data_IF_378327620325
#
_entry.id   IF_378327620325
#
_cell.length_a   1.000
_cell.length_b   1.000
_cell.length_c   1.000
_cell.angle_alpha   90.00
_cell.angle_beta   90.00
_cell.angle_gamma   90.00
#
_symmetry.space_group_name_H-M   'P 1'
#
loop_
_entity.id
_entity.type
_entity.pdbx_description
1 polymer ?
#
# COMPACT_ATOMS: atom_id res chain seq x y z
N UNK A 1 8.74 -10.07 5.14
CA UNK A 1 7.21 -10.27 5.66
C UNK A 1 6.63 -8.69 5.32
N UNK A 2 5.73 -9.03 4.46
CA UNK A 2 4.81 -7.83 4.19
C UNK A 2 3.61 -7.69 4.80
N UNK A 3 3.15 -7.11 5.36
CA UNK A 3 1.57 -6.52 6.17
C UNK A 3 0.81 -4.91 5.53
N UNK A 4 -0.22 -5.11 5.34
CA UNK A 4 -1.04 -3.77 5.28
C UNK A 4 -1.83 -3.56 6.64
N UNK A 5 -1.52 -3.03 7.24
CA UNK A 5 -2.20 -2.46 8.17
C UNK A 5 -3.23 -0.99 8.67
N UNK A 6 -4.72 -1.18 8.51
CA UNK A 6 -5.70 -0.02 8.39
C UNK A 6 -5.73 0.44 9.51
N UNK A 7 -4.85 1.55 9.47
CA UNK A 7 -4.71 2.53 10.66
C UNK A 7 -6.06 3.91 10.83
N UNK A 8 -6.81 3.69 9.78
CA UNK A 8 -7.91 4.43 9.75
C UNK A 8 -8.76 3.95 8.42
N UNK A 9 -10.16 3.63 8.50
CA UNK A 9 -11.10 3.26 7.22
C UNK A 9 -12.30 3.75 7.07
N UNK A 10 -12.56 5.00 7.69
CA UNK A 10 -13.56 5.93 7.93
C UNK A 10 -13.47 6.52 6.39
N UNK A 11 -14.64 7.72 6.03
CA UNK A 11 -14.83 8.71 5.28
C UNK A 11 -14.12 9.92 5.47
N UNK A 12 -14.93 10.68 5.03
CA UNK A 12 -14.63 12.12 5.54
C UNK A 12 -14.46 12.68 6.92
N UNK A 13 -14.93 12.54 7.84
CA UNK A 13 -14.98 12.50 9.68
C UNK A 13 -14.96 11.18 10.09
N UNK A 14 -14.03 11.32 11.57
CA UNK A 14 -13.38 10.14 12.25
C UNK A 14 -15.06 9.88 12.83
N UNK A 15 -15.23 8.74 13.41
CA UNK A 15 -16.50 8.37 14.41
C UNK A 15 -16.08 7.68 15.46
N UNK A 16 -16.83 6.91 16.01
CA UNK A 16 -16.13 5.92 17.49
C UNK A 16 -15.93 5.06 16.56
N UNK A 17 -16.06 4.25 15.76
CA UNK A 17 -15.75 3.11 15.28
C UNK A 17 -14.39 3.06 14.66
N UNK A 18 -14.28 4.19 13.63
CA UNK A 18 -13.27 4.50 12.65
C UNK A 18 -12.42 5.99 12.06
N UNK A 19 -11.64 5.71 11.87
CA UNK A 19 -10.59 7.08 11.88
C UNK A 19 -10.73 7.26 10.23
N UNK A 20 -10.09 8.25 10.11
CA UNK A 20 -10.56 8.74 8.80
C UNK A 20 -8.99 8.17 8.08
N UNK A 21 -9.09 8.00 6.53
CA UNK A 21 -8.08 7.33 5.79
C UNK A 21 -6.60 7.40 6.46
N UNK A 22 -6.26 5.89 6.68
CA UNK A 22 -4.67 6.09 6.89
C UNK A 22 -4.11 4.57 6.57
N UNK A 23 -3.69 4.74 5.73
CA UNK A 23 -2.86 2.53 5.35
C UNK A 23 -1.67 2.78 5.68
N UNK A 24 -0.68 1.89 7.07
CA UNK A 24 0.50 1.08 7.35
C UNK A 24 1.36 0.21 6.28
N UNK A 25 1.58 0.36 4.88
CA UNK A 25 2.05 -1.37 4.41
C UNK A 25 3.82 -1.08 5.37
N UNK A 26 3.76 -2.56 6.01
CA UNK A 26 5.23 -2.80 7.10
C UNK A 26 5.86 -3.84 5.82
N UNK A 27 6.75 -3.03 5.09
CA UNK A 27 7.74 -4.71 4.56
C UNK A 27 8.60 -4.19 4.91
N UNK A 28 9.85 -5.60 5.40
CA UNK A 28 10.80 -6.32 5.56
C UNK A 28 11.37 -4.63 7.36
N UNK A 29 10.61 -4.88 7.69
CA UNK A 29 10.73 -3.53 9.15
C UNK A 29 10.58 -2.17 8.60
N UNK A 30 10.53 -1.25 7.45
CA UNK A 30 10.11 -0.34 7.03
C UNK A 30 8.37 -0.31 7.28
N UNK A 31 8.10 1.14 7.36
CA UNK A 31 6.88 1.61 7.40
C UNK A 31 6.30 2.59 6.27
N UNK A 32 5.85 2.36 5.46
CA UNK A 32 5.08 3.30 4.02
C UNK A 32 3.79 3.71 4.85
N UNK A 33 3.10 4.85 4.77
CA UNK A 33 2.26 5.52 4.61
C UNK A 33 1.84 5.75 3.65
N UNK A 34 -0.22 5.26 3.77
CA UNK A 34 -0.43 5.67 2.27
C UNK A 34 -1.72 6.42 3.02
N UNK A 35 -1.71 7.75 2.87
CA UNK A 35 -2.32 9.22 3.43
C UNK A 35 -2.00 8.97 4.86
N UNK A 36 -2.78 10.42 5.67
CA UNK A 36 -2.03 10.68 6.92
C UNK A 36 -3.08 11.71 6.86
N UNK A 37 -4.45 10.90 7.28
CA UNK A 37 -5.45 11.49 7.92
C UNK A 37 -5.33 11.94 9.54
N UNK A 38 -5.66 12.99 9.92
CA UNK A 38 -6.37 13.82 11.40
C UNK A 38 -6.14 12.50 12.09
N UNK A 39 -5.70 12.14 13.87
CA UNK A 39 -5.54 10.79 14.15
C UNK A 39 -4.70 10.10 13.61
N UNK A 40 -4.14 9.88 12.55
CA UNK A 40 -3.29 9.01 12.46
C UNK A 40 -1.98 8.55 13.56
N UNK A 41 -1.43 9.51 14.22
CA UNK A 41 -0.34 9.34 15.36
C UNK A 41 -0.92 9.03 16.50
N UNK A 42 -2.53 8.79 16.79
CA UNK A 42 -2.94 8.26 17.94
C UNK A 42 -3.46 6.24 17.27
N UNK A 43 -4.12 6.58 16.24
CA UNK A 43 -3.99 5.12 15.89
C UNK A 43 -2.57 4.26 15.40
N UNK A 44 -1.97 5.21 15.10
CA UNK A 44 -0.40 4.35 14.95
C UNK A 44 0.11 3.92 16.42
N UNK A 45 0.08 4.65 17.62
CA UNK A 45 0.44 4.35 18.80
C UNK A 45 -0.65 3.08 19.44
N UNK A 46 -1.53 3.05 19.02
CA UNK A 46 -2.89 1.99 19.38
C UNK A 46 -2.38 0.55 18.48
N UNK A 47 -1.54 1.23 17.53
CA UNK A 47 -1.37 -0.19 16.46
C UNK A 47 0.11 -0.74 16.91
N UNK A 48 0.65 0.10 17.95
CA UNK A 48 2.66 -0.39 18.36
C UNK A 48 3.08 0.12 17.15
N UNK A 49 2.89 0.95 16.45
CA UNK A 49 3.74 1.49 14.98
C UNK A 49 4.22 2.47 15.32
N UNK A 50 5.56 2.60 15.24
CA UNK A 50 7.02 3.66 15.57
C UNK A 50 6.66 4.79 14.25
N UNK A 51 6.14 5.56 14.87
CA UNK A 51 6.74 6.83 13.96
C UNK A 51 7.72 7.22 13.05
N UNK A 52 8.78 6.93 13.96
CA UNK A 52 10.38 6.80 13.67
C UNK A 52 10.87 5.60 12.59
N UNK A 53 10.23 4.76 12.17
CA UNK A 53 10.47 4.26 11.35
C UNK A 53 9.24 4.39 10.09
N UNK A 54 8.75 4.90 10.28
CA UNK A 54 8.17 5.85 8.70
C UNK A 54 8.92 6.62 8.16
N UNK A 55 9.24 5.98 6.44
CA UNK A 55 10.49 6.57 5.89
C UNK A 55 9.78 7.69 4.65
N UNK A 56 8.70 6.84 4.07
CA UNK A 56 8.13 7.22 2.76
C UNK A 56 6.24 7.74 3.53
N UNK A 57 6.28 8.90 3.19
CA UNK A 57 4.30 8.79 2.90
C UNK A 57 3.69 9.00 1.20
N UNK A 58 2.84 8.44 1.19
CA UNK A 58 2.31 8.90 -0.07
C UNK A 58 0.83 9.32 -0.07
N UNK A 59 0.90 10.47 -0.58
CA UNK A 59 -0.40 11.17 -0.10
C UNK A 59 -0.99 11.14 -1.72
N UNK A 60 -2.35 10.16 -1.22
CA UNK A 60 -3.28 10.18 -2.57
C UNK A 60 -3.61 11.61 -3.51
N UNK A 61 -4.31 12.40 -2.61
CA UNK A 61 -4.65 13.63 -2.95
C UNK A 61 -4.80 14.99 -1.46
N UNK A 62 -5.29 15.90 -1.85
CA UNK A 62 -5.21 17.31 -0.27
C UNK A 62 -6.67 17.44 -0.10
N UNK A 63 -7.55 16.35 -0.08
CA UNK A 63 -8.99 16.60 1.35
C UNK A 63 -8.09 16.26 2.62
N UNK A 64 -9.30 17.18 3.53
CA UNK A 64 -8.41 17.21 5.25
C UNK A 64 -7.91 15.91 5.91
N UNK A 65 -8.92 14.97 5.40
CA UNK A 65 -9.17 13.51 5.69
C UNK A 65 -7.92 12.60 5.07
N UNK A 66 -7.43 12.84 4.30
CA UNK A 66 -6.11 12.41 4.00
C UNK A 66 -4.93 13.14 4.05
N UNK A 67 -4.78 14.27 4.86
CA UNK A 67 -3.27 13.99 5.16
C UNK A 67 -3.44 15.54 6.25
N UNK A 68 -4.42 16.14 6.73
CA UNK A 68 -4.46 16.67 8.14
C UNK A 68 -3.40 16.07 9.26
N UNK A 69 -3.85 15.26 9.16
CA UNK A 69 -2.36 13.93 10.34
C UNK A 69 -0.84 14.51 9.87
N UNK A 70 -0.62 14.93 9.02
CA UNK A 70 0.62 15.34 8.54
C UNK A 70 1.91 15.94 9.69
N UNK A 71 0.85 16.93 10.16
CA UNK A 71 1.58 18.20 10.72
C UNK A 71 1.90 17.24 12.39
N UNK A 72 0.79 17.03 12.53
CA UNK A 72 1.30 16.25 13.73
C UNK A 72 2.20 15.25 14.35
N UNK A 73 2.26 13.88 12.68
CA UNK A 73 3.32 13.21 12.81
C UNK A 73 4.23 14.23 12.37
N UNK A 74 5.03 15.10 11.50
CA UNK A 74 6.01 15.27 11.69
C UNK A 74 6.91 16.29 12.59
N UNK A 75 5.51 17.03 13.58
CA UNK A 75 5.97 17.46 14.81
C UNK A 75 6.40 15.95 15.82
N UNK A 76 5.79 15.53 16.12
CA UNK A 76 6.55 14.55 16.83
C UNK A 76 7.40 13.59 16.43
N UNK A 77 7.61 13.54 15.19
CA UNK A 77 8.94 12.71 14.49
C UNK A 77 10.40 13.84 15.49
N UNK A 78 10.12 14.98 15.23
CA UNK A 78 10.73 16.07 15.57
C UNK A 78 11.31 16.20 16.77
N UNK A 79 9.84 15.87 17.81
CA UNK A 79 10.44 16.05 19.30
C UNK A 79 10.77 14.89 19.81
N UNK A 80 10.76 13.29 18.91
CA UNK A 80 11.78 12.67 19.39
C UNK A 80 12.60 12.45 18.88
N UNK A 81 13.52 13.64 18.30
CA UNK A 81 14.90 13.49 18.41
C UNK A 81 14.62 12.81 16.48
N UNK A 82 14.12 12.90 15.67
CA UNK A 82 14.24 11.75 14.17
C UNK A 82 15.40 12.70 13.31
N UNK A 83 17.08 11.76 13.27
CA UNK A 83 18.16 12.69 12.09
C UNK A 83 17.65 11.90 11.20
N UNK A 84 16.28 10.70 10.67
CA UNK A 84 16.53 10.63 8.87
C UNK A 84 15.99 11.29 8.18
N UNK A 85 15.89 11.53 7.32
CA UNK A 85 15.16 12.25 6.36
C UNK A 85 14.01 11.19 6.20
N UNK A 86 12.37 12.77 6.14
CA UNK A 86 11.63 12.04 5.72
C UNK A 86 10.97 12.17 3.94
N UNK A 87 10.55 11.50 3.43
CA UNK A 87 10.18 11.54 2.07
C UNK A 87 8.21 11.57 1.74
N UNK A 88 8.22 12.88 1.53
CA UNK A 88 6.44 12.95 1.42
C UNK A 88 6.48 13.12 -0.23
N UNK A 89 5.52 12.34 -0.64
CA UNK A 89 5.03 12.23 -2.21
C UNK A 89 3.82 12.22 -2.06
N UNK A 90 3.06 13.34 -3.18
CA UNK A 90 1.95 13.21 -3.44
C UNK A 90 1.54 13.90 -5.14
N UNK A 91 0.44 14.72 -5.21
CA UNK A 91 0.02 14.69 -6.33
C UNK A 91 0.23 16.46 -6.67
N UNK A 92 -0.19 17.35 -8.08
CA UNK A 92 0.64 18.43 -7.68
C UNK A 92 -0.05 19.40 -6.45
N UNK A 93 1.04 20.04 -6.34
CA UNK A 93 0.85 20.73 -5.25
C UNK A 93 1.30 20.43 -3.67
N UNK A 94 1.75 18.97 -3.67
CA UNK A 94 2.38 18.92 -2.28
C UNK A 94 3.46 19.62 -1.75
N UNK A 95 4.73 20.24 -2.59
CA UNK A 95 5.59 20.66 -2.18
C UNK A 95 5.03 22.20 -1.13
N UNK A 96 3.48 22.82 -1.76
CA UNK A 96 3.00 23.79 -1.49
C UNK A 96 1.89 23.89 -0.12
N UNK A 97 1.06 22.22 0.07
CA UNK A 97 0.37 21.62 1.12
C UNK A 97 1.68 21.40 2.40
N UNK A 98 2.76 21.00 2.18
CA UNK A 98 3.03 20.13 2.81
C UNK A 98 4.09 21.67 3.80
N UNK A 99 4.46 22.88 2.75
CA UNK A 99 5.41 23.79 3.66
C UNK A 99 4.34 24.75 4.24
N UNK A 100 2.96 24.96 3.80
CA UNK A 100 1.89 25.40 4.53
C UNK A 100 1.91 24.82 5.90
N UNK A 101 1.77 23.46 6.18
CA UNK A 101 1.94 22.87 7.56
C UNK A 101 3.14 23.36 8.10
N UNK A 102 4.45 23.28 7.91
CA UNK A 102 6.09 23.46 8.23
C UNK A 102 6.13 25.20 8.66
N UNK A 103 4.90 25.75 8.05
CA UNK A 103 5.28 27.23 8.89
C UNK A 103 3.83 27.50 9.26
N UNK A 104 2.81 26.84 9.85
CA UNK A 104 1.49 26.63 10.66
C UNK A 104 2.25 26.25 12.29
N UNK A 105 2.33 27.60 12.72
CA UNK A 105 3.05 27.41 14.08
C UNK A 105 4.89 27.70 14.24
N UNK A 106 4.99 27.27 15.93
CA UNK A 106 6.30 27.60 15.98
C UNK A 106 7.24 26.69 16.05
N UNK A 107 7.66 26.01 14.86
CA UNK A 107 7.90 24.72 14.67
C UNK A 107 8.96 24.70 13.30
N UNK A 108 10.04 24.44 13.77
CA UNK A 108 11.15 23.75 12.44
C UNK A 108 11.95 22.66 12.51
N UNK A 109 11.74 21.98 11.73
CA UNK A 109 12.44 20.41 11.40
C UNK A 109 13.42 20.62 11.58
N UNK A 110 14.30 19.80 12.72
CA UNK A 110 15.08 19.51 12.94
C UNK A 110 16.34 18.21 12.18
N UNK A 111 15.00 17.50 10.71
CA UNK A 111 15.44 16.69 10.41
C UNK A 111 15.32 16.87 8.44
N UNK A 112 15.96 16.26 7.94
CA UNK A 112 15.40 16.84 6.02
C UNK A 112 14.35 16.02 5.96
N UNK A 113 13.07 16.98 4.68
CA UNK A 113 11.75 16.50 4.58
C UNK A 113 12.13 16.64 3.27
N UNK A 114 11.77 15.99 2.34
CA UNK A 114 12.28 15.53 1.04
C UNK A 114 10.88 15.55 0.40
N UNK A 115 10.63 16.76 -0.47
CA UNK A 115 8.76 16.56 -1.14
C UNK A 115 8.96 16.65 -1.82
N UNK A 116 7.82 15.47 -2.91
CA UNK A 116 8.29 15.08 -4.06
C UNK A 116 6.82 14.98 -5.08
N UNK A 117 6.80 16.06 -5.87
CA UNK A 117 5.71 16.30 -6.21
C UNK A 117 5.17 15.23 -7.57
N UNK A 118 4.57 14.37 -8.01
CA UNK A 118 4.07 13.37 -9.02
C UNK A 118 3.07 13.20 -9.77
N UNK A 119 3.81 13.17 -10.77
CA UNK A 119 2.34 12.71 -12.00
C UNK A 119 2.08 11.10 -11.67
N UNK A 120 1.91 10.86 -13.22
CA UNK A 120 2.24 9.54 -13.17
C UNK A 120 3.69 9.00 -13.23
N UNK A 121 4.01 8.03 -13.09
CA UNK A 121 5.76 7.83 -12.60
C UNK A 121 5.78 6.13 -11.80
N UNK A 122 7.25 5.54 -12.30
CA UNK A 122 7.27 4.69 -11.55
C UNK A 122 9.31 4.72 -10.55
N UNK A 123 8.69 4.90 -9.49
CA UNK A 123 9.60 5.07 -7.88
C UNK A 123 10.27 3.47 -7.50
N UNK A 124 12.04 3.67 -7.88
CA UNK A 124 12.58 2.29 -7.85
C UNK A 124 13.36 2.51 -6.34
N UNK A 125 12.56 1.29 -5.16
CA UNK A 125 13.26 1.63 -3.79
C UNK A 125 13.80 0.40 -3.54
N UNK A 126 15.27 -0.33 -3.82
CA UNK A 126 15.87 -1.33 -3.54
C UNK A 126 14.98 -2.52 -4.24
N UNK A 127 14.16 -2.83 -3.43
CA UNK A 127 13.60 -5.00 -3.19
C UNK A 127 12.56 -4.66 -4.22
N UNK A 128 11.95 -2.98 -4.32
CA UNK A 128 10.07 -2.75 -4.36
C UNK A 128 10.24 -1.31 -5.41
N UNK A 129 9.14 -1.34 -6.16
CA UNK A 129 8.94 -0.27 -6.96
C UNK A 129 7.16 0.30 -5.74
N UNK A 130 7.18 2.07 -6.22
CA UNK A 130 5.79 2.50 -6.32
C UNK A 130 5.60 2.90 -7.50
N UNK A 131 4.17 2.67 -8.12
CA UNK A 131 4.11 3.35 -9.06
C UNK A 131 3.18 4.45 -8.73
N UNK A 132 2.92 5.37 -9.12
CA UNK A 132 1.72 6.80 -8.84
C UNK A 132 1.19 6.47 -10.38
N UNK A 133 -0.52 6.62 -10.36
CA UNK A 133 -1.03 6.68 -11.18
C UNK A 133 -2.40 7.46 -11.25
N UNK A 134 -2.73 8.27 -12.32
CA UNK A 134 -4.35 9.58 -11.94
C UNK A 134 -5.03 8.49 -11.98
N UNK A 135 -6.02 9.16 -11.22
CA UNK A 135 -7.40 9.04 -10.69
C UNK A 135 -8.40 10.21 -11.10
N UNK A 136 -9.87 9.95 -10.70
CA UNK A 136 -10.68 10.58 -11.15
C UNK A 136 -11.14 11.16 -9.79
N UNK A 137 -10.81 11.96 -9.82
CA UNK A 137 -11.90 12.71 -7.81
C UNK A 137 -11.82 14.51 -7.80
N UNK A 138 -12.25 15.38 -9.10
CA UNK A 138 -12.07 16.91 -8.77
C UNK A 138 -10.98 17.47 -9.07
N UNK A 139 -10.45 16.96 -8.02
CA UNK A 139 -8.74 17.44 -7.88
C UNK A 139 -8.00 16.59 -8.41
N UNK A 140 -6.66 17.31 -7.98
CA UNK A 140 -5.22 16.40 -8.50
C UNK A 140 -5.39 15.01 -7.40
N UNK A 141 -5.49 13.79 -8.20
CA UNK A 141 -5.64 13.28 -7.30
C UNK A 141 -4.71 11.70 -8.25
N UNK A 142 -4.30 10.90 -7.23
CA UNK A 142 -3.08 9.67 -7.35
C UNK A 142 -3.88 8.35 -6.58
N UNK A 143 -3.79 7.55 -7.68
CA UNK A 143 -3.54 5.66 -6.56
C UNK A 143 -1.95 5.26 -6.97
N UNK A 144 -1.83 4.57 -6.18
CA UNK A 144 -0.61 3.60 -5.65
C UNK A 144 -0.39 2.50 -6.17
N UNK A 145 0.45 1.95 -6.28
CA UNK A 145 0.67 0.32 -6.94
C UNK A 145 2.34 -0.10 -5.98
N UNK A 146 2.12 -0.34 -4.54
CA UNK A 146 2.90 -1.13 -4.61
C UNK A 146 3.58 -2.65 -5.21
N UNK A 147 4.38 -2.57 -5.37
CA UNK A 147 5.24 -3.86 -6.46
C UNK A 147 6.64 -4.35 -5.39
N UNK A 148 6.64 -5.57 -4.99
CA UNK A 148 7.81 -6.29 -4.69
C UNK A 148 8.19 -6.54 -6.30
N UNK A 149 10.25 -6.66 -6.15
CA UNK A 149 10.74 -7.44 -7.06
C UNK A 149 10.40 -9.11 -7.22
N UNK A 150 10.41 -9.14 -8.91
CA UNK A 150 10.11 -10.56 -8.22
C UNK A 150 11.48 -11.09 -7.83
N UNK A 151 11.58 -12.58 -7.42
CA UNK A 151 12.61 -12.94 -6.58
C UNK A 151 13.06 -14.16 -7.67
N UNK A 152 14.28 -14.62 -7.66
CA UNK A 152 14.62 -16.35 -8.36
C UNK A 152 13.85 -17.33 -7.66
N UNK A 153 13.47 -18.19 -8.54
CA UNK A 153 13.20 -19.74 -7.74
C UNK A 153 14.25 -20.04 -6.69
N UNK A 154 13.82 -21.14 -5.71
CA UNK A 154 14.80 -21.66 -5.24
C UNK A 154 15.63 -22.20 -5.68
N UNK A 155 17.02 -22.87 -5.51
CA UNK A 155 17.65 -23.84 -5.65
C UNK A 155 16.90 -25.14 -5.93
N UNK A 156 17.06 -26.26 -6.86
CA UNK A 156 16.70 -27.22 -6.95
C UNK A 156 17.80 -28.39 -6.67
N UNK A 157 17.72 -29.37 -5.27
CA UNK A 157 18.74 -30.03 -4.64
C UNK A 157 19.22 -31.42 -5.32
N UNK A 158 17.77 -31.98 -6.43
CA UNK A 158 18.25 -32.59 -7.84
C UNK A 158 18.70 -31.87 -8.69
N UNK A 159 18.67 -30.82 -9.32
CA UNK A 159 19.39 -30.13 -10.32
C UNK A 159 20.71 -29.71 -9.90
N UNK A 160 21.01 -29.47 -8.59
CA UNK A 160 22.21 -29.17 -8.54
C UNK A 160 23.58 -30.54 -8.33
N UNK A 161 22.81 -31.26 -7.83
CA UNK A 161 23.37 -32.62 -7.85
C UNK A 161 23.69 -33.16 -8.99
N UNK A 162 22.89 -33.36 -10.32
CA UNK A 162 23.32 -33.61 -11.68
C UNK A 162 24.42 -33.02 -12.33
N UNK A 163 24.56 -31.53 -11.67
CA UNK A 163 25.69 -30.94 -11.87
C UNK A 163 27.24 -31.00 -11.06
N UNK A 164 27.04 -32.05 -10.11
CA UNK A 164 27.89 -31.86 -8.88
C UNK A 164 28.23 -30.94 -8.52
N UNK A 165 27.19 -30.01 -8.25
CA UNK A 165 26.91 -28.66 -7.37
C UNK A 165 26.95 -29.07 -6.17
N UNK A 166 27.66 -28.21 -4.88
CA UNK A 166 26.89 -28.51 -3.75
C UNK A 166 26.69 -27.14 -2.59
N UNK A 167 26.06 -26.57 -1.67
CA UNK A 167 25.91 -25.62 -1.27
C UNK A 167 27.27 -24.97 -0.68
N UNK A 168 27.55 -23.59 -1.00
CA UNK A 168 28.52 -23.08 -1.09
C UNK A 168 29.37 -22.01 -1.74
N UNK A 169 29.99 -21.21 -1.56
CA UNK A 169 30.43 -20.56 -2.40
C UNK A 169 30.46 -19.82 -4.05
N UNK A 170 30.47 -21.53 -4.54
CA UNK A 170 29.94 -21.36 -6.04
C UNK A 170 28.75 -21.05 -6.54
N UNK A 171 28.06 -21.18 -5.58
CA UNK A 171 26.41 -20.88 -5.73
C UNK A 171 26.09 -19.40 -5.51
N UNK A 172 26.65 -18.36 -4.84
CA UNK A 172 26.86 -17.44 -4.21
C UNK A 172 27.23 -16.23 -5.60
N UNK A 173 28.69 -16.98 -6.18
CA UNK A 173 28.92 -16.97 -7.54
C UNK A 173 28.03 -17.10 -8.69
N UNK A 174 27.22 -18.30 -8.47
CA UNK A 174 26.18 -18.42 -9.69
C UNK A 174 24.96 -17.28 -9.51
N UNK A 175 24.70 -16.90 -8.39
CA UNK A 175 23.92 -16.01 -8.19
C UNK A 175 23.90 -14.44 -8.62
N UNK A 176 25.39 -14.12 -8.58
CA UNK A 176 25.97 -12.67 -8.46
C UNK A 176 26.20 -12.90 -10.35
N UNK A 177 26.81 -13.57 -10.74
CA UNK A 177 27.14 -13.67 -12.83
C UNK A 177 26.15 -14.04 -13.10
N UNK A 178 24.93 -15.04 -12.57
CA UNK A 178 23.81 -15.84 -13.64
C UNK A 178 24.10 -16.91 -14.54
N UNK A 179 25.35 -17.05 -14.48
CA UNK A 179 25.99 -18.37 -15.01
C UNK A 179 27.50 -18.59 -14.36
N UNK A 180 27.79 -19.93 -14.11
CA UNK A 180 29.26 -20.26 -13.92
C UNK A 180 29.84 -20.98 -15.71
N UNK A 181 31.04 -21.44 -15.17
CA UNK A 181 31.21 -22.47 -15.62
C UNK A 181 32.36 -23.38 -14.68
N UNK A 182 31.71 -24.56 -14.77
CA UNK A 182 32.12 -25.95 -13.62
C UNK A 182 31.97 -27.02 -14.16
N UNK A 183 32.85 -27.87 -13.94
CA UNK A 183 33.61 -29.12 -14.64
C UNK A 183 33.62 -29.27 -16.14
N UNK A 184 33.79 -27.76 -16.89
CA UNK A 184 33.38 -27.58 -18.27
C UNK A 184 32.50 -27.72 -18.91
N UNK A 185 31.54 -27.67 -17.92
CA UNK A 185 30.36 -27.16 -18.35
C UNK A 185 30.11 -25.70 -18.02
N UNK A 186 29.37 -24.89 -19.01
CA UNK A 186 28.58 -23.69 -18.37
C UNK A 186 27.01 -23.87 -17.71
N UNK A 187 27.15 -22.89 -16.36
CA UNK A 187 25.52 -23.97 -15.81
C UNK A 187 25.28 -22.78 -15.51
N UNK A 188 23.77 -22.37 -16.29
CA UNK A 188 23.08 -20.98 -15.67
C UNK A 188 22.14 -20.82 -14.46
N UNK A 189 22.17 -19.93 -13.89
CA UNK A 189 21.39 -19.97 -12.80
C UNK A 189 19.83 -20.77 -12.77
N UNK A 190 19.17 -20.58 -13.79
CA UNK A 190 17.75 -21.43 -14.55
C UNK A 190 17.86 -22.70 -14.49
N UNK A 191 19.12 -23.40 -15.06
CA UNK A 191 19.06 -24.35 -15.16
C UNK A 191 19.11 -25.66 -13.56
N UNK A 192 19.26 -24.67 -12.61
CA UNK A 192 19.65 -25.23 -11.38
C UNK A 192 18.64 -24.52 -10.52
N UNK A 193 17.42 -23.78 -10.82
CA UNK A 193 16.66 -22.72 -10.03
C UNK A 193 15.44 -23.56 -10.55
N UNK A 194 14.23 -23.48 -9.68
CA UNK A 194 12.62 -23.24 -10.09
C UNK A 194 12.32 -22.17 -10.52
N UNK A 195 10.68 -21.81 -11.08
CA UNK A 195 10.33 -21.03 -11.50
C UNK A 195 10.19 -19.82 -10.99
N UNK A 196 10.79 -18.35 -11.65
CA UNK A 196 10.43 -17.06 -10.66
C UNK A 196 9.05 -17.12 -9.57
N UNK A 197 9.83 -16.35 -8.67
CA UNK A 197 8.37 -16.28 -7.66
C UNK A 197 8.31 -14.73 -7.74
N UNK A 198 7.30 -14.82 -8.37
CA UNK A 198 6.36 -13.00 -8.30
C UNK A 198 6.13 -12.75 -7.03
N UNK A 199 6.70 -11.07 -7.32
CA UNK A 199 6.67 -10.52 -5.92
C UNK A 199 5.13 -10.24 -5.97
N UNK A 200 4.89 -9.50 -4.80
CA UNK A 200 3.71 -8.87 -4.37
C UNK A 200 3.26 -7.64 -4.70
N UNK A 201 1.79 -7.60 -5.64
CA UNK A 201 1.38 -6.54 -6.08
C UNK A 201 0.21 -6.01 -5.35
N UNK A 202 0.40 -4.66 -4.75
CA UNK A 202 -0.65 -3.73 -3.74
C UNK A 202 -1.18 -2.85 -4.34
N UNK A 203 -2.62 -2.55 -4.71
CA UNK A 203 -2.93 -1.43 -4.97
C UNK A 203 -4.18 -0.65 -4.35
N UNK A 204 -3.53 0.33 -4.38
CA UNK A 204 -4.26 1.44 -3.18
C UNK A 204 -5.04 2.80 -4.69
N UNK A 205 -5.99 2.85 -4.68
CA UNK A 205 -6.78 4.04 -5.34
C UNK A 205 -6.61 4.99 -5.05
N UNK A 206 -6.55 5.31 -3.93
CA UNK A 206 -7.14 7.08 -3.18
C UNK A 206 -8.99 6.72 -3.48
N UNK A 207 -9.12 8.04 -3.20
CA UNK A 207 -10.31 8.40 -3.85
C UNK A 207 -10.76 8.16 -5.02
N UNK A 208 -11.25 7.90 -5.75
CA UNK A 208 -12.11 8.22 -7.25
C UNK A 208 -13.12 7.44 -7.69
N UNK A 209 -14.13 8.25 -8.91
CA UNK A 209 -14.91 7.75 -9.15
C UNK A 209 -14.53 5.93 -10.35
N UNK A 210 -15.56 5.68 -10.86
CA UNK A 210 -15.03 4.60 -11.62
C UNK A 210 -13.98 5.02 -12.40
N UNK A 211 -13.17 4.49 -13.04
CA UNK A 211 -12.33 5.10 -14.21
C UNK A 211 -11.10 3.77 -14.57
N UNK A 212 -10.78 3.81 -15.56
CA UNK A 212 -10.07 2.75 -16.41
C UNK A 212 -9.15 2.38 -15.90
N UNK A 213 -8.41 3.44 -15.66
CA UNK A 213 -6.86 3.68 -15.17
C UNK A 213 -7.23 2.59 -13.69
N UNK A 214 -7.81 2.58 -13.13
CA UNK A 214 -7.78 1.76 -12.09
C UNK A 214 -7.78 0.01 -11.95
N UNK A 215 -8.74 0.13 -13.06
CA UNK A 215 -8.59 -1.41 -13.68
C UNK A 215 -7.29 -2.03 -14.31
N UNK A 216 -6.50 -1.02 -15.01
CA UNK A 216 -5.16 -1.48 -15.81
C UNK A 216 -4.18 -1.64 -14.95
N UNK A 217 -3.93 -0.72 -14.10
CA UNK A 217 -3.28 -0.54 -13.09
C UNK A 217 -3.21 -1.90 -11.94
N UNK A 218 -4.70 -2.49 -11.48
CA UNK A 218 -5.11 -3.29 -11.03
C UNK A 218 -4.56 -4.90 -11.78
N UNK A 219 -4.92 -4.80 -12.62
CA UNK A 219 -4.37 -6.22 -13.67
C UNK A 219 -3.55 -7.34 -12.67
N UNK A 220 -4.14 -8.14 -12.17
CA UNK A 220 -3.53 -9.45 -11.67
C UNK A 220 -3.01 -8.94 -10.07
N UNK A 221 -3.56 -8.06 -9.83
CA UNK A 221 -2.92 -7.73 -8.18
C UNK A 221 -3.31 -8.68 -6.70
N UNK A 222 -2.42 -9.06 -6.51
CA UNK A 222 -3.02 -10.11 -5.19
C UNK A 222 -3.40 -9.19 -4.18
N UNK A 223 -3.46 -7.86 -3.93
CA UNK A 223 -4.73 -6.86 -3.48
C UNK A 223 -5.03 -5.69 -3.96
N UNK A 224 -5.89 -4.97 -3.70
CA UNK A 224 -6.41 -4.14 -4.44
C UNK A 224 -7.59 -3.21 -2.97
N UNK A 225 -6.51 -2.53 -2.52
CA UNK A 225 -7.98 -1.20 -1.55
C UNK A 225 -8.13 -0.34 -2.70
N UNK A 226 -9.67 -0.79 -2.52
CA UNK A 226 -10.43 0.54 -3.60
C UNK A 226 -11.39 1.05 -2.52
N UNK A 227 -11.64 2.36 -3.04
CA UNK A 227 -12.39 2.90 -2.32
C UNK A 227 -13.96 2.72 -2.29
N UNK A 228 -14.77 2.29 -1.65
CA UNK A 228 -16.25 2.15 -2.15
C UNK A 228 -17.15 2.89 -1.58
N UNK A 229 -17.50 3.68 -1.27
CA UNK A 229 -17.86 5.22 -0.12
C UNK A 229 -19.32 4.55 0.11
N UNK A 230 -19.69 4.09 -1.27
CA UNK A 230 -21.16 4.27 -1.24
C UNK A 230 -21.64 2.92 -2.15
N UNK A 231 -23.17 2.32 -1.13
CA UNK A 231 -23.69 1.34 -1.89
C UNK A 231 -24.46 1.57 -3.14
N UNK A 232 -24.86 2.13 -3.13
CA UNK A 232 -25.77 2.66 -4.71
C UNK A 232 -25.15 4.54 -5.03
N UNK A 233 -25.71 4.13 -6.33
CA UNK A 233 -25.25 5.53 -7.05
C UNK A 233 -25.98 6.64 -6.64
N UNK A 234 -27.21 6.68 -6.38
CA UNK A 234 -28.20 7.68 -5.96
C UNK A 234 -27.46 7.72 -4.56
N UNK A 235 -26.70 7.31 -3.67
CA UNK A 235 -26.23 7.59 -2.24
C UNK A 235 -25.17 8.59 -2.82
N UNK A 236 -24.23 8.44 -4.19
CA UNK A 236 -23.04 9.34 -4.04
C UNK A 236 -23.75 10.88 -4.93
N UNK A 237 -24.59 10.85 -5.55
CA UNK A 237 -25.06 12.15 -6.39
C UNK A 237 -23.54 12.78 -7.17
N UNK A 238 -23.22 14.13 -6.72
CA UNK A 238 -22.49 14.25 -7.43
C UNK A 238 -20.87 14.03 -7.39
N UNK A 239 -20.84 13.84 -5.52
CA UNK A 239 -19.55 13.10 -5.74
C UNK A 239 -18.66 12.38 -6.21
N UNK A 240 -17.41 12.39 -6.38
CA UNK A 240 -16.37 11.89 -7.48
C UNK A 240 -16.06 10.58 -6.67
N UNK A 241 -16.60 9.63 -6.39
CA UNK A 241 -16.44 8.46 -5.68
C UNK A 241 -16.74 7.39 -6.41
N UNK A 242 -16.56 5.91 -5.70
CA UNK A 242 -17.03 4.50 -6.05
C UNK A 242 -18.07 3.87 -5.15
N UNK A 243 -18.69 3.23 -5.83
CA UNK A 243 -20.01 2.43 -5.52
C UNK A 243 -19.54 0.94 -4.99
N UNK A 244 -19.88 0.46 -3.83
CA UNK A 244 -19.23 -1.22 -4.03
C UNK A 244 -19.25 -2.24 -5.02
N UNK A 245 -20.58 -1.78 -5.80
CA UNK A 245 -20.38 -2.79 -6.95
C UNK A 245 -19.54 -2.37 -7.81
N UNK A 246 -19.32 -1.13 -8.40
CA UNK A 246 -18.36 -0.71 -9.31
C UNK A 246 -16.88 -1.11 -8.99
N UNK A 247 -16.71 -0.57 -7.24
CA UNK A 247 -15.38 -1.63 -6.81
C UNK A 247 -14.89 -3.18 -7.43
N UNK A 248 -16.12 -3.70 -6.97
CA UNK A 248 -16.07 -5.34 -7.03
C UNK A 248 -16.04 -5.53 -8.72
N UNK A 249 -16.69 -4.91 -9.89
CA UNK A 249 -16.61 -5.09 -11.09
C UNK A 249 -15.23 -4.96 -11.32
N UNK A 250 -14.91 -3.65 -11.29
CA UNK A 250 -13.24 -3.20 -11.18
C UNK A 250 -12.17 -4.42 -11.14
N UNK A 251 -12.84 -5.05 -9.55
CA UNK A 251 -11.59 -6.00 -9.13
C UNK A 251 -11.49 -7.42 -9.79
N UNK A 252 -12.89 -7.97 -10.53
CA UNK A 252 -13.49 -8.97 -11.61
C UNK A 252 -12.96 -8.66 -12.46
N UNK A 253 -13.01 -7.36 -13.39
CA UNK A 253 -12.15 -7.39 -14.43
C UNK A 253 -11.07 -7.38 -14.88
N UNK A 254 -10.59 -6.98 -13.40
CA UNK A 254 -8.75 -6.79 -13.27
C UNK A 254 -8.12 -8.07 -12.93
N UNK A 255 -9.15 -9.38 -12.66
CA UNK A 255 -8.32 -10.50 -12.01
C UNK A 255 -7.72 -10.23 -10.06
N UNK A 256 -8.43 -9.50 -9.80
CA UNK A 256 -7.90 -9.06 -8.61
C UNK A 256 -7.86 -10.31 -7.92
N UNK A 257 -6.54 -10.66 -6.55
CA UNK A 257 -7.35 -12.18 -5.80
C UNK A 257 -7.44 -11.50 -5.31
N UNK A 258 -7.75 -10.22 -3.76
CA UNK A 258 -8.05 -10.17 -2.98
C UNK A 258 -8.63 -8.47 -3.14
N UNK A 259 -10.16 -8.20 -3.01
CA UNK A 259 -10.53 -7.13 -2.80
C UNK A 259 -10.66 -6.79 -0.73
N UNK A 260 -10.51 -4.99 -0.94
CA UNK A 260 -10.42 -4.89 0.37
C UNK A 260 -11.45 -3.43 0.13
N UNK A 261 -12.60 -3.39 0.62
CA UNK A 261 -13.75 -2.00 0.15
C UNK A 261 -13.38 -1.11 1.30
N UNK A 262 -12.84 0.22 0.87
CA UNK A 262 -12.41 1.04 1.75
C UNK A 262 -12.87 1.87 1.76
N UNK A 263 -13.12 3.44 2.69
CA UNK A 263 -13.48 4.49 2.67
C UNK A 263 -15.25 4.39 3.09
N UNK A 264 -15.81 3.50 3.70
CA UNK A 264 -17.12 3.41 3.90
C UNK A 264 -17.49 4.72 4.31
N UNK A 265 -18.52 5.56 4.01
CA UNK A 265 -19.25 6.76 4.20
C UNK A 265 -20.17 6.18 5.90
N UNK A 266 -20.25 7.43 6.56
CA UNK A 266 -20.70 7.54 7.63
C UNK A 266 -21.71 6.96 7.90
N UNK A 267 -22.66 6.97 6.77
CA UNK A 267 -24.66 6.54 6.75
C UNK A 267 -24.44 5.49 6.74
N UNK A 268 -23.64 4.17 7.08
CA UNK A 268 -23.93 2.81 7.05
C UNK A 268 -22.98 2.32 8.19
N UNK A 269 -23.86 1.30 8.62
CA UNK A 269 -23.59 0.42 9.72
C UNK A 269 -22.13 -0.36 9.46
N UNK A 270 -21.58 -0.93 9.92
CA UNK A 270 -20.66 -2.00 9.94
C UNK A 270 -21.27 -2.88 9.23
N UNK A 271 -22.61 -3.65 9.68
CA UNK A 271 -23.35 -4.86 9.08
C UNK A 271 -23.97 -4.99 7.81
N UNK A 272 -24.64 -3.78 7.75
CA UNK A 272 -25.58 -3.31 7.04
C UNK A 272 -24.63 -3.38 5.67
N UNK A 273 -23.13 -2.32 5.42
CA UNK A 273 -22.59 -2.26 4.42
C UNK A 273 -21.87 -3.64 3.99
N UNK A 274 -21.44 -4.46 4.85
CA UNK A 274 -21.28 -6.31 4.65
C UNK A 274 -22.10 -6.87 4.13
N UNK A 275 -23.39 -7.06 4.96
CA UNK A 275 -24.47 -7.63 4.27
C UNK A 275 -24.75 -7.46 2.45
N UNK A 276 -24.60 -5.98 2.65
CA UNK A 276 -25.22 -5.10 1.12
C UNK A 276 -23.37 -5.95 -0.04
N UNK A 277 -22.24 -5.95 0.35
CA UNK A 277 -21.26 -6.02 -0.50
C UNK A 277 -21.57 -7.63 -0.57
N UNK A 278 -21.83 -8.43 0.22
CA UNK A 278 -21.91 -10.00 -0.27
C UNK A 278 -22.59 -10.31 -1.29
N UNK A 279 -23.96 -9.38 -1.63
CA UNK A 279 -24.94 -9.30 -2.35
C UNK A 279 -24.42 -8.94 -3.46
N UNK A 280 -23.50 -8.14 -3.69
CA UNK A 280 -22.90 -7.34 -4.61
C UNK A 280 -21.49 -7.87 -5.27
N UNK A 281 -20.98 -8.29 -4.59
CA UNK A 281 -20.02 -9.45 -4.71
C UNK A 281 -19.25 -10.23 -5.43
N UNK A 282 -19.15 -10.76 -6.16
CA UNK A 282 -18.69 -12.20 -6.93
C UNK A 282 -17.59 -12.08 -6.65
N UNK A 283 -16.74 -11.44 -6.04
CA UNK A 283 -15.10 -11.74 -6.13
C UNK A 283 -14.61 -12.31 -4.76
N UNK A 284 -13.34 -12.60 -4.07
CA UNK A 284 -13.22 -12.62 -2.96
C UNK A 284 -12.77 -11.44 -2.28
N UNK A 285 -13.37 -10.95 -1.14
CA UNK A 285 -13.25 -9.66 -0.64
C UNK A 285 -13.54 -9.01 0.96
N UNK A 286 -12.82 -8.50 1.57
CA UNK A 286 -12.90 -8.06 2.92
C UNK A 286 -12.99 -6.55 3.04
N UNK A 287 -13.72 -6.27 4.44
CA UNK A 287 -13.88 -4.85 4.67
C UNK A 287 -13.20 -4.52 5.68
N UNK A 288 -12.10 -3.78 5.44
CA UNK A 288 -11.38 -3.78 6.67
C UNK A 288 -11.86 -2.77 8.22
N UNK A 289 -12.10 -3.33 9.19
CA UNK A 289 -12.09 -2.37 10.30
C UNK A 289 -10.68 -1.32 10.36
N UNK A 290 -10.61 -0.33 11.58
CA UNK A 290 -9.12 0.09 12.26
C UNK A 290 -9.06 -1.07 12.53
N UNK A 291 -7.22 -1.41 12.35
CA UNK A 291 -5.83 -2.19 13.32
C UNK A 291 -6.46 -3.06 12.48
N UNK A 292 -7.39 -3.93 11.35
CA UNK A 292 -7.26 -4.91 10.43
C UNK A 292 -5.51 -5.08 10.01
N UNK A 293 -5.14 -6.51 9.79
CA UNK A 293 -3.99 -6.22 9.04
C UNK A 293 -3.96 -7.40 8.65
N UNK A 294 -3.47 -7.32 7.09
CA UNK A 294 -3.74 -8.17 6.26
C UNK A 294 -2.03 -8.46 6.07
N UNK A 295 -1.63 -10.06 6.47
CA UNK A 295 -0.49 -10.63 6.48
C UNK A 295 -0.19 -11.45 4.72
N UNK A 296 0.52 -11.02 4.28
CA UNK A 296 1.04 -11.89 3.34
C UNK A 296 1.95 -12.97 3.28
N UNK A 297 1.39 -14.38 2.97
CA UNK A 297 2.24 -15.78 3.63
C UNK A 297 1.58 -16.53 2.70
N UNK A 298 2.78 -17.08 2.42
CA UNK A 298 3.18 -18.74 1.42
C UNK A 298 1.47 -18.56 0.49
N UNK A 299 1.61 -16.83 -0.37
CA UNK A 299 1.00 -16.59 -1.63
C UNK A 299 -0.20 -16.34 -1.43
N UNK A 300 -0.76 -16.11 -0.03
CA UNK A 300 -2.04 -15.61 0.60
C UNK A 300 -1.91 -15.03 1.56
N UNK A 301 -3.11 -13.95 1.60
CA UNK A 301 -3.84 -12.84 2.90
C UNK A 301 -4.01 -14.02 3.75
N UNK A 302 -3.57 -13.70 5.24
CA UNK A 302 -4.01 -13.89 6.07
C UNK A 302 -4.57 -12.50 7.42
N UNK A 303 -6.15 -12.07 7.36
CA UNK A 303 -6.54 -10.92 8.41
C UNK A 303 -6.32 -11.21 9.55
N UNK A 304 -6.10 -10.32 10.57
CA UNK A 304 -6.62 -10.36 12.02
C UNK A 304 -6.52 -9.05 12.54
N UNK A 305 -7.21 -8.94 13.59
CA UNK A 305 -7.29 -7.32 13.60
C UNK A 305 -6.28 -6.99 15.47
N UNK A 306 -5.56 -6.13 15.44
CA UNK A 306 -4.82 -5.78 16.66
C UNK A 306 -5.63 -5.75 17.83
N UNK A 307 -7.16 -5.39 17.61
CA UNK A 307 -7.64 -5.09 19.49
C UNK A 307 -8.41 -6.02 20.07
N UNK A 308 -8.80 -7.65 18.48
CA UNK A 308 -9.09 -8.99 19.30
C UNK A 308 -8.30 -9.60 19.72
N UNK A 309 -6.81 -9.21 19.37
CA UNK A 309 -5.38 -9.84 19.83
C UNK A 309 -4.93 -9.63 21.54
#
# INVERSE_FOLDING_TARGET
MLEVIFLGTGGIMPTLERNVPTIALRYKGEIILFDVGEGTMRQMNTAKLSPMKVEKIFITHFHGDHYLGLAALIQTMNLWGREKPLHIYGPKYTFQFVQNFLNSGFFRPGFDIHVHELGETRLKFGDYEIWSFKVEHGVPALGYVFKEKDRRGKFLPEKLAEYGLSEGPILGKLEREGKIEWNGRIIHLEDVTGPRRKGVKVVYTGDTEPCERVRLFSENADLLIHEATYLTSDDRGESYHSTVEEACQTAKKAKVKLLALFHRAFRYTYDEYVAKARELCDVPFVVPRDFDVLTFKSGRWEMRNLRED
#
